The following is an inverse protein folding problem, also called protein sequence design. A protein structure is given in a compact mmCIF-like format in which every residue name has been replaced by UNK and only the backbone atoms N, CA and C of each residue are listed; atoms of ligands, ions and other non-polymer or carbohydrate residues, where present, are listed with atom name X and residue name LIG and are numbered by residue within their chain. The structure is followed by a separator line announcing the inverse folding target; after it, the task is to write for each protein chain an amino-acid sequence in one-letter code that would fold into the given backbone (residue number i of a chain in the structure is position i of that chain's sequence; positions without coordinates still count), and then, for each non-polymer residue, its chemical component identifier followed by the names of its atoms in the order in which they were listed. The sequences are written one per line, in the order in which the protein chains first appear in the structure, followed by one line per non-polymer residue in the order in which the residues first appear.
data_IF_644683422014
#
_entry.id   IF_644683422014
#
_cell.length_a   1.000
_cell.length_b   1.000
_cell.length_c   1.000
_cell.angle_alpha   90.00
_cell.angle_beta   90.00
_cell.angle_gamma   90.00
#
_symmetry.space_group_name_H-M   'P 1'
#
loop_
_entity.id
_entity.type
_entity.pdbx_description
1 polymer ?
#
# COMPACT_ATOMS: atom_id res chain seq x y z
N UNK A 1 3.18 9.24 -8.91
CA UNK A 1 3.53 7.95 -8.13
C UNK A 1 4.48 6.95 -9.16
N UNK A 2 5.36 6.44 -8.93
CA UNK A 2 5.93 5.16 -9.63
C UNK A 2 5.65 3.96 -8.23
N UNK A 3 4.98 3.10 -8.60
CA UNK A 3 5.28 1.49 -7.79
C UNK A 3 5.72 0.68 -8.36
N UNK A 4 6.57 -0.20 -7.79
CA UNK A 4 6.78 -1.81 -8.28
C UNK A 4 6.24 -2.56 -7.14
N UNK A 5 5.89 -3.92 -7.91
CA UNK A 5 4.96 -4.81 -7.17
C UNK A 5 5.83 -5.70 -7.31
N UNK A 6 6.33 -6.37 -6.44
CA UNK A 6 7.20 -7.71 -6.32
C UNK A 6 6.12 -9.20 -6.42
N UNK A 7 6.60 -10.54 -7.11
CA UNK A 7 5.97 -11.34 -6.99
C UNK A 7 5.41 -12.04 -5.67
N UNK A 8 6.60 -12.37 -4.48
CA UNK A 8 6.06 -12.34 -3.20
C UNK A 8 5.16 -11.54 -2.70
N UNK A 9 4.87 -9.97 -2.88
CA UNK A 9 3.59 -9.08 -2.67
C UNK A 9 2.16 -9.99 -3.06
N UNK A 10 2.52 -9.79 -4.81
CA UNK A 10 1.21 -10.33 -5.22
C UNK A 10 0.48 -11.87 -4.59
N UNK A 11 1.78 -13.05 -4.49
CA UNK A 11 1.23 -14.05 -3.81
C UNK A 11 0.56 -14.16 -1.95
N UNK A 12 1.25 -13.11 -1.81
CA UNK A 12 0.37 -12.82 -0.04
C UNK A 12 -1.05 -12.70 -0.03
N UNK A 13 -1.64 -12.00 -1.50
CA UNK A 13 -3.26 -11.62 -1.24
C UNK A 13 -4.01 -13.18 -1.13
N UNK A 14 -3.10 -14.30 -1.16
CA UNK A 14 -4.08 -15.44 -1.11
C UNK A 14 -4.16 -15.87 0.44
N UNK A 15 -3.60 -14.99 1.10
CA UNK A 15 -3.55 -14.99 2.49
C UNK A 15 -4.69 -13.43 3.27
N UNK A 16 -4.87 -13.08 2.25
CA UNK A 16 -5.70 -11.93 3.06
C UNK A 16 -6.87 -12.17 3.36
N UNK A 17 -8.11 -11.31 3.42
CA UNK A 17 -9.19 -11.56 3.54
C UNK A 17 -9.87 -10.65 2.27
N UNK A 18 -11.32 -11.04 2.60
CA UNK A 18 -11.93 -10.69 1.40
C UNK A 18 -12.15 -8.57 0.76
N UNK A 19 -12.64 -7.98 2.68
CA UNK A 19 -12.51 -6.55 2.59
C UNK A 19 -10.79 -5.95 2.74
N UNK A 20 -9.41 -6.80 3.19
CA UNK A 20 -8.25 -6.41 2.36
C UNK A 20 -8.12 -6.27 0.96
N UNK A 21 -8.91 -7.37 0.30
CA UNK A 21 -8.79 -7.13 -1.11
C UNK A 21 -9.32 -6.26 -1.73
N UNK A 22 -10.73 -5.97 -1.36
CA UNK A 22 -11.64 -5.01 -2.05
C UNK A 22 -10.92 -3.75 -1.85
N UNK A 23 -10.23 -3.30 -0.37
CA UNK A 23 -9.51 -1.88 0.05
C UNK A 23 -8.25 -2.07 -1.47
N UNK A 24 -7.91 -3.02 -1.72
CA UNK A 24 -6.85 -2.96 -2.36
C UNK A 24 -6.96 -2.81 -3.84
N UNK A 25 -8.25 -3.25 -4.14
CA UNK A 25 -8.93 -2.86 -5.45
C UNK A 25 -9.26 -1.40 -6.01
N UNK A 26 -9.25 -0.50 -4.99
CA UNK A 26 -9.51 0.78 -5.24
C UNK A 26 -8.18 1.66 -4.83
N UNK A 27 -7.08 0.69 -3.94
CA UNK A 27 -5.75 1.71 -4.20
C UNK A 27 -5.17 1.14 -5.70
N UNK A 28 -5.08 -0.39 -6.59
CA UNK A 28 -4.24 -0.46 -7.84
C UNK A 28 -5.41 -0.49 -9.39
N UNK A 29 -6.42 0.03 -8.89
CA UNK A 29 -7.20 -0.44 -10.34
C UNK A 29 -8.19 0.98 -10.10
N UNK A 30 -8.44 1.82 -9.43
CA UNK A 30 -8.95 3.22 -9.90
C UNK A 30 -8.05 4.31 -10.41
N UNK A 31 -8.52 4.59 -11.55
CA UNK A 31 -7.68 5.65 -12.31
C UNK A 31 -7.97 6.83 -12.35
N UNK A 32 -8.66 6.95 -10.91
CA UNK A 32 -9.09 8.27 -10.58
C UNK A 32 -8.49 9.42 -9.99
N UNK A 33 -7.95 10.37 -11.03
CA UNK A 33 -7.21 11.40 -10.59
C UNK A 33 -5.72 11.58 -9.51
N UNK A 34 -4.29 11.41 -9.93
CA UNK A 34 -3.76 10.82 -9.06
C UNK A 34 -3.21 9.41 -8.50
N UNK A 35 -3.50 8.93 -9.16
CA UNK A 35 -3.29 7.24 -9.04
C UNK A 35 -1.77 6.82 -8.96
N UNK A 36 -1.28 5.76 -8.42
CA UNK A 36 0.08 5.30 -8.33
C UNK A 36 0.14 4.47 -9.77
N UNK A 37 1.24 5.25 -10.35
CA UNK A 37 1.32 3.95 -11.89
C UNK A 37 1.97 2.97 -11.56
N UNK A 38 1.25 1.71 -11.55
CA UNK A 38 1.93 -0.11 -11.22
C UNK A 38 2.76 0.01 -12.23
N UNK A 39 3.74 -0.71 -12.44
CA UNK A 39 4.57 -1.01 -13.21
C UNK A 39 4.91 -2.97 -12.39
N UNK A 40 4.46 -3.35 -13.99
CA UNK A 40 4.44 -5.00 -13.81
C UNK A 40 5.54 -5.24 -14.99
N UNK A 41 6.46 -6.13 -14.63
CA UNK A 41 7.01 -6.82 -15.44
C UNK A 41 6.61 -8.10 -15.88
N UNK A 42 7.31 -8.48 -17.10
CA UNK A 42 6.80 -10.05 -17.76
C UNK A 42 7.23 -10.99 -16.84
N UNK A 43 8.32 -10.60 -16.23
CA UNK A 43 9.19 -11.42 -15.27
C UNK A 43 8.07 -12.00 -13.66
N UNK A 44 7.57 -10.36 -13.09
CA UNK A 44 6.83 -10.81 -12.18
C UNK A 44 5.47 -11.54 -12.56
N UNK A 45 4.86 -11.17 -14.19
CA UNK A 45 3.70 -11.54 -14.01
C UNK A 45 3.87 -13.35 -13.98
N UNK A 46 5.32 -13.88 -14.60
CA UNK A 46 5.26 -15.43 -14.88
C UNK A 46 5.61 -16.11 -13.93
N UNK A 47 6.69 -15.48 -12.99
CA UNK A 47 6.84 -15.68 -11.75
C UNK A 47 5.20 -16.23 -10.20
N UNK A 48 4.60 -15.35 -10.58
CA UNK A 48 3.17 -14.85 -10.17
C UNK A 48 2.18 -16.44 -10.83
N UNK A 49 2.46 -16.61 -12.02
CA UNK A 49 2.12 -17.41 -12.76
C UNK A 49 2.51 -19.48 -12.05
N UNK A 50 3.75 -19.31 -11.80
CA UNK A 50 4.41 -20.32 -11.52
C UNK A 50 4.46 -20.95 -10.40
N UNK A 51 4.53 -19.52 -9.45
CA UNK A 51 3.93 -19.86 -8.25
C UNK A 51 2.72 -20.12 -7.47
N UNK A 52 1.51 -19.64 -8.09
CA UNK A 52 0.50 -19.53 -7.28
C UNK A 52 0.00 -20.64 -6.90
N UNK A 53 -0.09 -22.31 -7.76
CA UNK A 53 -0.43 -22.98 -7.10
C UNK A 53 0.39 -23.47 -5.55
N UNK A 54 1.74 -23.27 -5.47
CA UNK A 54 2.48 -23.78 -4.56
C UNK A 54 2.05 -22.89 -2.90
N UNK A 55 1.75 -21.23 -3.72
CA UNK A 55 1.16 -20.83 -2.33
C UNK A 55 0.02 -21.01 -2.19
N UNK A 56 -0.76 -21.53 -2.61
CA UNK A 56 -2.50 -21.54 -2.56
C UNK A 56 -1.99 -23.13 -1.59
N UNK A 57 -1.77 -24.00 -2.00
CA UNK A 57 -1.60 -25.45 -1.43
C UNK A 57 -0.93 -24.96 0.29
N UNK A 58 0.35 -24.18 -0.18
CA UNK A 58 0.25 -23.80 1.78
C UNK A 58 -0.22 -23.27 2.18
N UNK A 59 -1.19 -22.26 2.02
CA UNK A 59 -2.34 -21.68 2.38
C UNK A 59 -3.68 -22.66 3.34
N UNK A 60 -3.98 -23.48 2.24
CA UNK A 60 -4.76 -24.90 1.98
C UNK A 60 -4.21 -25.83 3.68
N UNK A 61 -2.73 -25.97 3.99
CA UNK A 61 -2.04 -27.04 4.18
C UNK A 61 -2.86 -27.28 5.60
N UNK A 62 -2.39 -26.43 6.47
CA UNK A 62 -3.21 -25.95 7.88
C UNK A 62 -4.75 -26.67 8.17
N UNK A 63 -5.72 -25.73 7.12
CA UNK A 63 -7.33 -26.35 6.81
C UNK A 63 -7.44 -27.56 6.52
N UNK A 64 -6.07 -28.44 5.53
CA UNK A 64 -6.69 -29.80 5.51
C UNK A 64 -5.77 -30.79 6.39
N UNK A 65 -5.42 -30.27 7.47
CA UNK A 65 -4.87 -30.84 8.40
C UNK A 65 -5.43 -30.87 9.54
N UNK A 66 -6.78 -30.36 9.75
CA UNK A 66 -7.01 -30.25 11.03
C UNK A 66 -8.22 -31.07 11.31
N UNK A 67 -7.95 -31.78 12.42
CA UNK A 67 -8.87 -33.08 12.50
C UNK A 67 -10.50 -32.19 13.07
N UNK A 68 -10.93 -32.75 12.38
CA UNK A 68 -12.54 -32.03 12.79
C UNK A 68 -13.41 -33.05 13.77
N UNK A 69 -12.76 -34.34 14.62
CA UNK A 69 -13.34 -34.88 15.88
C UNK A 69 -12.46 -35.31 16.55
N UNK A 70 -12.62 -34.72 17.89
CA UNK A 70 -11.76 -35.33 19.27
C UNK A 70 -11.99 -36.71 19.27
N UNK A 71 -10.96 -37.04 19.33
CA UNK A 71 -10.53 -38.47 20.46
C UNK A 71 -11.14 -38.29 21.88
N UNK A 72 -12.72 -39.25 22.44
CA UNK A 72 -12.62 -39.19 23.27
C UNK A 72 -12.57 -40.40 23.68
N UNK A 73 -12.07 -40.68 25.46
CA UNK A 73 -11.83 -41.95 26.16
C UNK A 73 -13.60 -42.10 26.20
N UNK A 74 -13.72 -43.99 26.15
CA UNK A 74 -14.84 -44.35 26.24
C UNK A 74 -15.98 -44.32 27.50
N UNK A 75 -15.43 -43.84 28.56
CA UNK A 75 -16.10 -43.45 29.30
C UNK A 75 -17.07 -42.27 29.61
N UNK A 76 -16.72 -41.57 28.45
CA UNK A 76 -17.16 -40.07 28.28
C UNK A 76 -18.34 -40.44 27.87
N UNK A 77 -18.59 -41.81 27.04
CA UNK A 77 -20.02 -42.08 26.25
C UNK A 77 -21.15 -41.44 27.13
N UNK A 78 -21.07 -41.54 28.15
CA UNK A 78 -22.08 -41.68 29.50
C UNK A 78 -22.57 -40.30 29.93
N UNK A 79 -21.92 -39.50 28.81
CA UNK A 79 -22.51 -38.03 29.49
C UNK A 79 -23.14 -37.17 28.16
N UNK A 80 -24.62 -36.66 28.55
CA UNK A 80 -25.27 -35.71 27.21
C UNK A 80 -24.38 -35.15 26.31
N UNK A 81 -23.68 -34.47 27.05
CA UNK A 81 -22.65 -33.39 25.96
C UNK A 81 -21.82 -34.17 25.19
N UNK A 82 -21.64 -35.49 25.44
CA UNK A 82 -20.60 -36.67 24.46
C UNK A 82 -21.45 -36.60 22.59
N UNK A 83 -22.84 -36.78 22.78
CA UNK A 83 -23.70 -37.07 21.87
C UNK A 83 -24.25 -35.43 21.03
N UNK A 84 -24.14 -34.03 21.80
CA UNK A 84 -23.91 -33.50 21.11
C UNK A 84 -22.92 -32.71 20.53
N UNK A 85 -21.53 -32.88 20.79
CA UNK A 85 -20.23 -33.26 20.57
C UNK A 85 -19.87 -33.85 19.22
N UNK A 86 -20.56 -34.88 19.38
CA UNK A 86 -20.22 -35.68 18.46
C UNK A 86 -21.37 -35.04 17.24
N UNK A 87 -21.95 -34.88 17.02
CA UNK A 87 -23.24 -34.12 15.99
C UNK A 87 -22.78 -32.76 15.66
N UNK A 88 -22.28 -32.18 16.28
CA UNK A 88 -21.67 -30.68 15.89
C UNK A 88 -20.00 -30.86 15.31
N UNK A 89 -19.42 -31.65 15.54
CA UNK A 89 -18.11 -32.41 14.82
C UNK A 89 -19.06 -33.10 13.72
N UNK A 90 -19.40 -33.48 13.59
CA UNK A 90 -20.30 -34.03 12.36
C UNK A 90 -20.80 -33.10 11.26
N UNK A 91 -21.41 -31.72 11.82
CA UNK A 91 -21.83 -30.76 10.86
C UNK A 91 -20.76 -30.05 10.34
N UNK A 92 -19.76 -29.84 11.36
CA UNK A 92 -18.45 -28.96 11.14
C UNK A 92 -17.66 -29.97 9.64
N UNK A 93 -17.68 -31.27 10.00
CA UNK A 93 -16.79 -31.53 8.69
C UNK A 93 -17.61 -32.26 7.45
N UNK A 94 -19.49 -31.80 7.31
CA UNK A 94 -19.59 -31.86 6.25
C UNK A 94 -19.70 -29.85 5.91
N UNK A 95 -19.67 -28.82 6.60
CA UNK A 95 -19.25 -27.56 5.96
C UNK A 95 -17.94 -27.69 5.65
N UNK A 96 -17.28 -28.14 6.40
CA UNK A 96 -15.34 -28.67 5.80
C UNK A 96 -15.56 -28.91 4.38
N UNK A 97 -15.95 -29.96 4.26
CA UNK A 97 -16.17 -30.60 2.90
C UNK A 97 -16.38 -30.08 1.68
N UNK A 98 -18.01 -29.01 2.24
CA UNK A 98 -18.59 -28.31 1.12
C UNK A 98 -17.84 -26.98 0.80
N UNK A 99 -17.22 -26.29 1.91
CA UNK A 99 -16.53 -25.09 1.52
C UNK A 99 -15.07 -25.47 0.54
N UNK A 100 -14.58 -27.10 1.04
CA UNK A 100 -13.27 -26.95 0.10
C UNK A 100 -13.42 -27.86 -1.03
N UNK A 101 -14.61 -28.05 -1.44
CA UNK A 101 -15.03 -28.37 -2.80
C UNK A 101 -15.54 -26.95 -3.50
N UNK A 102 -15.89 -26.01 -3.30
CA UNK A 102 -16.23 -24.42 -3.38
C UNK A 102 -14.92 -23.88 -3.68
N UNK A 103 -14.12 -24.38 -2.84
CA UNK A 103 -12.56 -23.64 -3.24
C UNK A 103 -11.53 -24.20 -4.26
N UNK A 104 -11.75 -25.39 -4.30
CA UNK A 104 -11.28 -26.53 -5.45
C UNK A 104 -11.31 -26.38 -6.72
N UNK A 105 -12.92 -25.96 -6.73
CA UNK A 105 -13.58 -25.37 -8.10
C UNK A 105 -12.85 -24.36 -8.29
N UNK A 106 -12.83 -23.10 -7.54
CA UNK A 106 -12.75 -21.77 -7.73
C UNK A 106 -11.17 -22.01 -8.20
N UNK A 107 -10.01 -22.71 -7.32
CA UNK A 107 -8.59 -22.93 -7.86
C UNK A 107 -8.48 -23.37 -9.20
N UNK A 108 -9.37 -24.00 -9.48
CA UNK A 108 -9.72 -25.23 -10.51
C UNK A 108 -9.67 -23.71 -12.08
N UNK A 109 -10.66 -23.01 -11.76
CA UNK A 109 -11.36 -21.93 -12.53
C UNK A 109 -10.62 -20.90 -12.81
N UNK A 110 -9.27 -20.54 -11.69
CA UNK A 110 -8.86 -19.64 -11.40
C UNK A 110 -9.73 -18.21 -11.25
N UNK A 111 -10.43 -18.51 -10.27
CA UNK A 111 -11.79 -17.87 -9.81
C UNK A 111 -12.03 -17.19 -7.81
N UNK A 112 -10.77 -17.60 -7.92
CA UNK A 112 -10.53 -17.20 -6.01
C UNK A 112 -10.47 -15.19 -5.97
N UNK A 113 -11.20 -14.61 -5.04
CA UNK A 113 -10.94 -13.35 -4.97
C UNK A 113 -9.70 -13.04 -5.32
N UNK A 114 -8.69 -13.56 -4.73
CA UNK A 114 -7.68 -12.94 -4.94
C UNK A 114 -6.99 -13.29 -6.21
N UNK A 115 -7.20 -14.34 -6.94
CA UNK A 115 -7.02 -14.37 -8.42
C UNK A 115 -7.72 -13.14 -9.31
N UNK A 116 -8.98 -12.89 -9.07
CA UNK A 116 -9.35 -11.65 -9.70
C UNK A 116 -8.92 -10.92 -9.92
N UNK A 117 -8.49 -9.97 -8.60
CA UNK A 117 -8.25 -9.07 -8.16
C UNK A 117 -6.56 -8.43 -8.89
N UNK A 118 -5.57 -9.57 -8.65
CA UNK A 118 -4.26 -9.73 -9.54
C UNK A 118 -4.62 -9.59 -11.32
N UNK A 119 -6.05 -10.46 -11.20
CA UNK A 119 -5.87 -10.87 -12.90
C UNK A 119 -6.66 -9.04 -13.52
N UNK A 120 -6.95 -8.23 -12.61
CA UNK A 120 -7.61 -6.90 -13.33
C UNK A 120 -6.23 -6.11 -12.94
N UNK A 121 -5.58 -6.30 -11.42
CA UNK A 121 -4.23 -5.41 -11.79
C UNK A 121 -3.26 -5.55 -12.96
N UNK A 122 -3.71 -6.67 -13.58
CA UNK A 122 -2.76 -7.38 -14.72
C UNK A 122 -2.88 -6.49 -16.06
N UNK A 123 -4.40 -6.70 -16.04
CA UNK A 123 -4.75 -6.08 -17.35
C UNK A 123 -4.88 -4.53 -17.35
N UNK A 124 -4.64 -4.31 -16.13
CA UNK A 124 -5.08 -2.32 -15.86
C UNK A 124 -3.50 -1.82 -15.66
N UNK A 125 -2.57 -2.36 -16.05
CA UNK A 125 -1.18 -2.20 -15.68
C UNK A 125 -0.66 -2.34 -16.81
N UNK A 126 0.42 -1.61 -17.30
CA UNK A 126 1.47 -1.49 -18.58
C UNK A 126 2.46 -2.76 -18.34
N UNK A 127 2.12 -3.93 -18.83
CA UNK A 127 3.88 -4.75 -18.67
C UNK A 127 4.67 -4.89 -19.70
N UNK A 128 5.88 -4.41 -18.85
CA UNK A 128 7.07 -4.42 -19.61
C UNK A 128 7.32 -5.74 -20.28
N UNK A 129 7.73 -5.85 -21.24
CA UNK A 129 8.16 -7.26 -21.80
C UNK A 129 9.33 -7.20 -21.53
N UNK A 130 10.12 -8.58 -20.93
CA UNK A 130 11.61 -9.42 -21.33
C UNK A 130 11.95 -9.43 -22.42
N UNK A 131 12.82 -8.27 -22.89
CA UNK A 131 13.73 -8.50 -24.33
C UNK A 131 14.89 -9.37 -23.98
N UNK A 132 15.80 -10.18 -24.98
CA UNK A 132 16.99 -10.30 -25.16
C UNK A 132 17.77 -9.20 -24.65
N UNK A 133 17.94 -7.91 -25.16
CA UNK A 133 18.26 -6.95 -24.29
C UNK A 133 18.76 -6.48 -23.11
N UNK A 134 17.58 -7.16 -22.62
CA UNK A 134 17.00 -6.67 -20.89
C UNK A 134 17.84 -7.82 -20.15
N UNK A 135 17.54 -9.50 -20.92
CA UNK A 135 17.98 -10.16 -20.46
C UNK A 135 19.85 -10.01 -20.22
N UNK A 136 20.51 -9.80 -21.46
CA UNK A 136 21.84 -9.78 -21.21
C UNK A 136 22.34 -8.32 -20.50
N UNK A 137 21.39 -7.73 -19.90
CA UNK A 137 21.91 -6.42 -19.38
C UNK A 137 21.64 -6.83 -17.36
N UNK A 138 20.39 -7.76 -17.44
CA UNK A 138 20.66 -8.45 -16.56
C UNK A 138 21.45 -9.45 -15.76
N UNK A 139 21.86 -10.04 -16.89
CA UNK A 139 22.52 -11.07 -16.89
C UNK A 139 23.75 -10.58 -16.48
N UNK A 140 24.42 -9.52 -16.94
CA UNK A 140 25.80 -8.93 -17.25
C UNK A 140 26.08 -8.38 -15.46
N UNK A 141 24.53 -7.92 -14.84
CA UNK A 141 24.20 -7.53 -13.61
C UNK A 141 24.70 -8.39 -12.70
N UNK A 142 24.41 -9.43 -12.64
CA UNK A 142 24.36 -10.48 -12.00
C UNK A 142 25.53 -11.22 -11.62
N UNK A 143 25.91 -11.54 -12.72
CA UNK A 143 27.37 -11.91 -12.70
C UNK A 143 28.65 -10.67 -12.14
N UNK A 144 28.23 -9.53 -12.30
CA UNK A 144 29.18 -8.46 -11.62
C UNK A 144 29.14 -8.35 -10.23
N UNK A 145 27.73 -9.32 -9.86
CA UNK A 145 27.78 -8.89 -8.36
C UNK A 145 26.79 -8.21 -7.69
N UNK A 146 26.37 -6.87 -8.97
CA UNK A 146 25.28 -5.86 -8.85
C UNK A 146 23.83 -6.41 -8.47
N UNK A 147 23.66 -5.59 -6.82
CA UNK A 147 22.38 -6.65 -6.26
C UNK A 147 21.21 -5.61 -7.26
N UNK A 148 20.00 -6.09 -7.43
CA UNK A 148 19.36 -6.96 -6.14
C UNK A 148 19.17 -8.39 -7.30
N UNK A 149 19.30 -9.42 -6.29
CA UNK A 149 19.90 -11.01 -6.83
C UNK A 149 20.86 -11.45 -6.34
N UNK A 150 20.69 -12.90 -6.97
CA UNK A 150 21.46 -13.54 -6.30
C UNK A 150 22.43 -14.39 -7.41
N UNK A 151 23.27 -14.98 -7.46
CA UNK A 151 24.57 -15.70 -8.48
C UNK A 151 23.83 -17.03 -9.00
N UNK A 152 22.34 -17.69 -8.38
CA UNK A 152 21.36 -18.28 -8.25
C UNK A 152 19.71 -18.02 -9.17
N UNK A 153 19.88 -16.98 -9.19
CA UNK A 153 18.47 -16.23 -9.52
C UNK A 153 18.65 -15.08 -10.47
N UNK A 154 18.41 -14.67 -11.85
CA UNK A 154 18.20 -13.27 -12.04
C UNK A 154 17.01 -12.26 -12.10
N UNK A 155 15.96 -12.99 -11.27
CA UNK A 155 14.41 -12.81 -11.49
C UNK A 155 14.87 -10.97 -10.98
N UNK A 156 15.09 -10.69 -10.03
CA UNK A 156 15.11 -9.57 -9.54
C UNK A 156 16.18 -8.44 -10.80
N UNK A 157 17.23 -9.29 -10.49
CA UNK A 157 18.11 -8.08 -11.43
C UNK A 157 17.27 -7.79 -13.25
N UNK A 158 16.19 -8.66 -13.68
CA UNK A 158 15.61 -8.80 -14.84
C UNK A 158 14.78 -7.10 -14.57
N UNK A 159 14.01 -7.80 -13.28
CA UNK A 159 12.75 -6.70 -12.84
C UNK A 159 13.82 -5.17 -12.58
N UNK A 160 14.73 -4.91 -12.04
CA UNK A 160 15.02 -4.01 -11.67
C UNK A 160 15.81 -3.45 -12.86
N UNK A 161 16.47 -4.12 -13.86
CA UNK A 161 17.04 -3.83 -15.24
C UNK A 161 15.39 -2.92 -16.12
N UNK A 162 14.55 -3.88 -16.15
CA UNK A 162 13.00 -2.92 -16.77
C UNK A 162 12.83 -1.70 -15.85
N UNK A 163 12.55 -1.58 -14.42
CA UNK A 163 12.41 -0.18 -13.62
C UNK A 163 13.04 0.73 -14.67
N UNK A 164 14.51 0.53 -14.63
CA UNK A 164 15.58 1.13 -15.14
C UNK A 164 15.25 1.53 -16.42
N UNK A 165 14.61 0.60 -17.40
CA UNK A 165 14.16 1.74 -18.68
C UNK A 165 12.77 2.21 -18.58
N UNK A 166 11.78 1.61 -17.85
CA UNK A 166 10.21 1.55 -17.94
C UNK A 166 9.73 3.49 -17.08
N UNK A 167 10.32 3.53 -16.06
CA UNK A 167 10.46 4.55 -14.99
C UNK A 167 10.86 5.91 -15.96
N UNK A 168 10.29 6.67 -15.72
CA UNK A 168 10.00 8.33 -16.70
C UNK A 168 11.76 9.34 -15.44
N UNK A 169 12.64 9.61 -16.45
CA UNK A 169 13.49 10.44 -15.34
C UNK A 169 12.92 11.69 -14.66
N UNK A 170 13.64 11.77 -13.40
CA UNK A 170 13.59 12.70 -12.24
C UNK A 170 12.30 12.45 -11.75
N UNK A 171 12.12 11.13 -11.84
CA UNK A 171 10.72 10.72 -10.89
C UNK A 171 10.88 9.54 -9.99
N UNK A 172 10.45 9.91 -8.90
CA UNK A 172 10.74 9.21 -7.62
C UNK A 172 9.99 7.39 -7.88
N UNK A 173 10.56 6.27 -7.51
CA UNK A 173 10.16 4.60 -7.15
C UNK A 173 10.36 4.32 -5.88
N UNK A 174 8.87 3.34 -5.70
CA UNK A 174 8.39 3.13 -4.81
C UNK A 174 8.82 1.25 -4.62
N UNK A 175 9.33 0.61 -4.51
CA UNK A 175 9.76 -0.98 -4.71
C UNK A 175 8.96 -1.43 -3.20
N UNK A 176 7.80 -2.48 -3.77
CA UNK A 176 6.95 -3.33 -2.39
C UNK A 176 7.54 -4.63 -2.57
N UNK A 177 8.52 -4.85 -1.67
CA UNK A 177 9.11 -6.27 -2.17
C UNK A 177 9.55 -6.95 -0.54
N UNK A 178 9.61 -8.47 -0.41
CA UNK A 178 10.17 -8.93 0.99
C UNK A 178 11.55 -9.24 0.87
N UNK A 179 12.07 -9.33 -0.49
CA UNK A 179 13.08 -9.51 -0.95
C UNK A 179 14.30 -8.64 0.12
N UNK A 180 15.21 -9.40 0.38
CA UNK A 180 16.23 -8.96 1.32
C UNK A 180 17.16 -8.18 0.19
N UNK A 181 17.38 -8.55 -0.64
CA UNK A 181 18.24 -7.75 -2.01
C UNK A 181 17.91 -6.30 -2.44
N UNK A 182 17.21 -5.75 -1.99
CA UNK A 182 16.85 -4.15 -2.27
C UNK A 182 16.76 -3.41 -1.39
N UNK A 183 17.66 -3.83 -0.23
CA UNK A 183 17.68 -3.37 0.75
C UNK A 183 18.85 -3.34 1.62
N UNK A 184 19.32 -2.54 2.20
CA UNK A 184 20.32 -2.71 2.84
C UNK A 184 21.10 -3.41 4.42
N UNK A 185 22.09 -4.20 4.24
CA UNK A 185 22.70 -5.11 5.32
C UNK A 185 22.96 -4.58 6.80
N UNK A 186 23.08 -3.12 6.44
CA UNK A 186 23.38 -2.90 7.86
C UNK A 186 22.19 -1.98 8.53
N UNK A 187 20.65 -1.86 7.80
CA UNK A 187 19.95 -1.45 7.98
C UNK A 187 18.18 -1.83 7.36
N UNK A 188 17.69 -2.81 7.61
CA UNK A 188 16.55 -3.81 6.83
C UNK A 188 15.43 -3.25 6.24
N UNK A 189 15.61 -1.99 7.24
CA UNK A 189 14.32 -1.04 6.33
C UNK A 189 14.57 0.25 5.84
N UNK A 190 16.15 0.29 5.43
CA UNK A 190 16.42 1.59 4.25
C UNK A 190 16.96 0.48 2.87
N UNK A 191 16.44 1.25 1.66
CA UNK A 191 17.05 0.43 0.46
C UNK A 191 18.39 0.44 0.30
N UNK A 192 18.77 -0.53 -0.58
CA UNK A 192 19.78 -0.91 -0.85
C UNK A 192 20.94 0.19 -1.49
N UNK A 193 21.92 0.37 -0.50
CA UNK A 193 22.58 1.99 -0.95
C UNK A 193 22.93 2.06 -2.57
N UNK A 194 23.94 0.81 -2.92
CA UNK A 194 23.75 0.66 -4.15
C UNK A 194 22.86 1.27 -5.30
N UNK A 195 21.87 0.29 -5.01
CA UNK A 195 20.62 1.08 -5.88
C UNK A 195 20.13 2.24 -5.91
N UNK A 196 19.97 2.57 -4.43
CA UNK A 196 20.00 4.31 -4.37
C UNK A 196 20.67 5.02 -5.01
N UNK A 197 22.54 4.85 -4.69
CA UNK A 197 22.83 5.59 -6.00
C UNK A 197 22.96 5.33 -7.46
N UNK A 198 22.82 4.37 -8.02
CA UNK A 198 21.96 4.11 -8.94
C UNK A 198 20.86 4.34 -9.94
N UNK A 199 20.10 4.67 -8.90
CA UNK A 199 18.58 5.04 -9.03
C UNK A 199 18.88 6.46 -9.26
N UNK A 200 19.78 7.30 -7.88
CA UNK A 200 19.61 8.90 -8.40
C UNK A 200 20.77 9.11 -9.34
N UNK A 201 21.84 8.48 -9.80
CA UNK A 201 22.55 8.56 -10.95
C UNK A 201 21.82 8.26 -12.35
N UNK A 202 21.01 7.43 -12.46
CA UNK A 202 20.58 7.23 -13.84
C UNK A 202 18.69 7.83 -13.74
N UNK A 203 18.11 8.13 -12.94
CA UNK A 203 17.09 8.67 -12.83
C UNK A 203 17.12 10.59 -11.94
N UNK A 204 18.09 10.60 -11.48
CA UNK A 204 18.14 11.89 -10.65
C UNK A 204 16.99 12.33 -9.67
N UNK A 205 16.47 11.05 -9.46
CA UNK A 205 15.68 11.07 -8.33
C UNK A 205 15.85 10.14 -7.71
N UNK A 206 14.63 10.16 -6.13
CA UNK A 206 14.82 8.85 -4.92
C UNK A 206 14.23 7.40 -5.24
N UNK A 207 14.86 6.76 -4.48
CA UNK A 207 14.57 5.06 -4.54
C UNK A 207 13.81 4.70 -3.11
N UNK A 208 12.65 4.26 -3.14
CA UNK A 208 11.68 4.20 -1.69
C UNK A 208 11.48 2.52 -0.77
N UNK A 209 11.90 2.25 -0.48
CA UNK A 209 11.53 0.31 -0.34
C UNK A 209 10.45 -0.01 0.78
N UNK A 210 9.23 -1.15 0.57
CA UNK A 210 8.37 -1.27 1.58
C UNK A 210 8.62 -2.92 1.59
N UNK A 211 8.69 -2.91 2.92
CA UNK A 211 8.93 -4.25 2.90
C UNK A 211 7.21 -5.10 2.70
N UNK A 212 5.93 -4.49 3.13
CA UNK A 212 4.99 -5.22 3.08
C UNK A 212 3.91 -3.84 2.54
N UNK A 213 2.90 -4.55 1.80
CA UNK A 213 2.00 -3.54 1.31
C UNK A 213 1.29 -2.20 2.24
N UNK A 214 0.99 -3.17 3.24
CA UNK A 214 0.25 -2.17 4.86
C UNK A 214 1.53 -1.08 4.72
N UNK A 215 2.57 -1.51 5.17
CA UNK A 215 3.67 -0.59 5.36
C UNK A 215 3.43 0.73 4.35
N UNK A 216 3.55 0.29 3.02
CA UNK A 216 3.45 1.11 2.06
C UNK A 216 2.25 2.11 2.10
N UNK A 217 0.76 1.30 2.05
CA UNK A 217 -0.49 2.05 2.00
C UNK A 217 -0.22 2.72 3.64
N UNK A 218 0.16 2.26 4.86
CA UNK A 218 0.01 3.21 5.73
C UNK A 218 0.79 4.28 5.64
N UNK A 219 1.72 4.27 4.93
CA UNK A 219 2.40 6.01 4.45
C UNK A 219 1.77 6.89 3.96
N UNK A 220 0.95 6.22 3.09
CA UNK A 220 0.53 7.11 1.47
C UNK A 220 -0.65 6.74 1.05
N UNK A 221 -1.69 5.95 1.98
CA UNK A 221 -2.31 5.44 2.06
C UNK A 221 -3.78 5.29 3.31
N UNK A 222 -4.49 6.24 3.68
CA UNK A 222 -5.17 6.24 5.12
C UNK A 222 -6.21 6.00 4.99
N UNK A 223 -7.03 5.19 3.87
CA UNK A 223 -8.27 4.47 3.91
C UNK A 223 -9.59 4.46 2.64
N UNK A 224 -8.87 5.75 1.72
CA UNK A 224 -9.98 6.57 0.99
C UNK A 224 -9.51 7.02 -0.26
N UNK A 225 -8.33 6.80 -0.41
CA UNK A 225 -7.23 7.29 -1.38
C UNK A 225 -5.74 7.29 -0.87
N UNK A 226 -4.86 7.94 -1.81
CA UNK A 226 -3.54 7.69 -2.00
C UNK A 226 -2.99 9.71 -1.80
N UNK A 227 -2.62 9.71 -0.92
CA UNK A 227 -1.29 11.18 -1.06
C UNK A 227 -0.15 11.34 -1.80
N UNK A 228 -0.74 11.61 -2.97
CA UNK A 228 -0.14 11.43 -4.09
C UNK A 228 -0.42 12.73 -5.15
N UNK A 229 -0.94 13.64 -4.97
CA UNK A 229 -0.88 14.77 -5.55
C UNK A 229 0.49 15.29 -5.85
N UNK A 230 1.54 15.70 -6.19
CA UNK A 230 2.67 16.43 -7.06
C UNK A 230 2.44 17.92 -6.79
N UNK A 231 1.60 17.93 -7.50
CA UNK A 231 0.95 19.65 -7.42
C UNK A 231 0.41 20.13 -6.28
N UNK A 232 -1.09 18.99 -5.16
CA UNK A 232 -0.77 19.27 -3.79
C UNK A 232 -0.39 19.05 -2.97
N UNK A 233 1.57 18.63 -2.99
CA UNK A 233 2.23 18.54 -2.07
C UNK A 233 3.20 19.54 -2.55
N UNK A 234 3.48 20.24 -3.86
CA UNK A 234 3.79 21.76 -3.81
C UNK A 234 3.31 23.01 -3.30
N UNK A 235 1.64 22.64 -3.59
CA UNK A 235 1.26 23.57 -2.93
C UNK A 235 1.02 23.62 -1.37
N UNK A 236 1.44 22.61 -0.93
CA UNK A 236 1.68 22.30 0.81
C UNK A 236 3.10 23.01 0.95
N UNK A 237 3.95 23.03 0.34
CA UNK A 237 5.06 23.78 0.62
C UNK A 237 4.94 24.99 0.04
N UNK A 238 4.32 25.61 -0.84
CA UNK A 238 4.08 27.01 -0.57
C UNK A 238 3.38 27.15 0.39
N UNK A 239 2.27 26.59 1.37
CA UNK A 239 2.16 27.30 2.76
C UNK A 239 2.88 27.84 3.49
N UNK A 240 3.85 26.79 3.76
CA UNK A 240 5.01 27.28 4.80
C UNK A 240 6.16 28.87 3.69
N UNK A 241 6.18 28.91 2.55
CA UNK A 241 7.05 29.87 2.38
C UNK A 241 5.84 31.02 1.85
N UNK A 242 4.54 30.96 2.02
CA UNK A 242 3.59 32.21 1.83
C UNK A 242 3.78 33.13 2.07
N UNK A 243 4.06 34.24 1.10
CA UNK A 243 4.79 35.80 1.73
C UNK A 243 3.78 36.66 2.17
N UNK A 244 2.31 36.80 1.83
CA UNK A 244 1.25 37.63 2.51
C UNK A 244 -0.21 36.67 2.44
N UNK A 245 -0.75 37.27 3.57
CA UNK A 245 -2.23 36.60 3.86
C UNK A 245 -2.95 36.35 2.40
N UNK A 246 -3.38 36.89 1.32
CA UNK A 246 -3.64 37.41 0.02
C UNK A 246 -2.94 35.89 -1.27
N UNK A 247 -1.64 35.78 -0.71
CA UNK A 247 -1.20 34.28 -1.23
C UNK A 247 -1.67 33.21 -0.65
N UNK A 248 -1.90 32.89 1.00
CA UNK A 248 -2.46 32.16 1.49
C UNK A 248 -3.48 31.74 1.07
N UNK A 249 -4.77 32.75 1.24
CA UNK A 249 -5.86 32.93 0.59
C UNK A 249 -5.98 31.91 -0.55
N UNK A 250 -5.13 32.55 -1.66
CA UNK A 250 -4.69 31.55 -2.80
C UNK A 250 -4.61 30.59 -2.96
N UNK A 251 -3.45 29.80 -2.09
CA UNK A 251 -3.00 28.09 -2.13
C UNK A 251 -4.25 27.43 -1.54
N UNK A 252 -4.70 28.20 -0.42
CA UNK A 252 -6.15 27.58 0.32
C UNK A 252 -7.09 27.14 -0.55
N UNK A 253 -7.77 28.11 -1.28
CA UNK A 253 -8.16 28.05 -2.68
C UNK A 253 -8.32 26.89 -3.56
N UNK A 254 -7.14 26.94 -4.26
CA UNK A 254 -6.35 26.11 -4.52
C UNK A 254 -6.20 24.46 -3.77
N UNK A 255 -5.88 24.38 -2.69
CA UNK A 255 -6.46 23.12 -2.03
C UNK A 255 -7.40 22.91 -1.76
N UNK A 256 -8.38 23.72 -1.41
CA UNK A 256 -9.84 23.16 -1.63
C UNK A 256 -10.61 22.26 -2.40
N UNK A 257 -9.75 22.44 -4.12
CA UNK A 257 -10.36 21.50 -4.95
C UNK A 257 -9.81 20.23 -4.50
N UNK A 258 -9.11 19.98 -3.92
CA UNK A 258 -8.96 18.33 -3.24
C UNK A 258 -9.75 18.21 -2.02
N UNK A 259 -10.46 16.82 -2.45
CA UNK A 259 -11.68 16.04 -1.87
C UNK A 259 -10.80 15.80 -0.01
N UNK A 260 -9.77 15.24 -0.29
CA UNK A 260 -9.02 13.98 0.62
C UNK A 260 -8.02 15.07 0.99
N UNK A 261 -7.50 14.48 2.32
CA UNK A 261 -6.13 15.00 2.98
C UNK A 261 -5.72 13.74 3.62
N UNK A 262 -4.42 13.47 3.55
CA UNK A 262 -4.08 12.28 4.52
C UNK A 262 -3.38 12.69 6.16
N UNK A 263 -3.36 12.29 7.09
CA UNK A 263 -2.70 12.45 8.35
C UNK A 263 -1.54 12.88 8.33
N UNK A 264 -0.70 12.49 7.39
CA UNK A 264 1.15 13.30 6.57
C UNK A 264 0.30 14.53 6.27
N UNK A 265 -0.56 14.55 5.45
CA UNK A 265 -0.43 15.73 4.86
C UNK A 265 -1.26 16.73 5.59
N UNK A 266 -2.36 16.88 6.54
CA UNK A 266 -3.13 17.48 7.44
C UNK A 266 -1.71 17.79 8.75
N UNK A 267 -0.88 16.86 9.30
CA UNK A 267 0.21 16.99 9.34
C UNK A 267 0.89 18.17 9.57
N UNK A 268 1.22 18.40 7.80
CA UNK A 268 2.06 19.12 7.41
C UNK A 268 1.56 20.48 7.41
N UNK A 269 0.12 20.70 7.18
CA UNK A 269 -0.51 21.87 7.18
C UNK A 269 -0.80 22.38 8.46
N UNK A 270 -0.83 21.69 9.20
CA UNK A 270 -0.47 21.76 10.85
C UNK A 270 0.67 22.70 10.97
N UNK A 271 1.39 21.89 10.49
CA UNK A 271 3.40 22.49 10.60
C UNK A 271 3.22 23.66 9.74
N UNK A 272 2.61 23.86 8.99
CA UNK A 272 2.80 25.22 8.43
C UNK A 272 2.10 26.48 8.70
N UNK A 273 1.15 25.98 9.23
CA UNK A 273 0.18 27.25 10.23
C UNK A 273 1.45 27.59 11.32
N UNK A 274 1.70 26.84 12.08
CA UNK A 274 2.32 27.38 13.13
C UNK A 274 4.03 27.61 12.97
N UNK A 275 4.92 27.28 11.66
CA UNK A 275 6.16 27.90 11.20
C UNK A 275 5.69 28.95 10.31
N UNK A 276 4.55 29.18 9.72
CA UNK A 276 4.63 30.65 8.85
C UNK A 276 3.23 31.64 8.91
N UNK A 277 3.56 32.78 10.08
CA UNK A 277 3.04 33.82 10.53
C UNK A 277 1.89 33.95 9.27
N UNK A 278 2.27 34.12 8.34
CA UNK A 278 1.06 34.31 7.39
C UNK A 278 -0.11 33.75 7.41
N UNK A 279 0.68 32.29 7.67
CA UNK A 279 -0.61 31.38 7.51
C UNK A 279 -1.18 31.01 8.77
N UNK A 280 -0.68 31.36 10.27
CA UNK A 280 -0.94 30.83 11.38
C UNK A 280 -1.87 32.45 11.92
N UNK A 281 -1.50 33.41 11.29
CA UNK A 281 -1.78 34.97 11.49
C UNK A 281 -3.67 35.43 11.19
N UNK A 282 -4.21 34.65 10.07
CA UNK A 282 -4.98 34.03 9.67
C UNK A 282 -6.15 32.78 9.57
N UNK A 283 -5.52 31.84 10.48
CA UNK A 283 -6.52 30.84 10.97
C UNK A 283 -8.35 31.10 11.38
N UNK A 284 -8.38 31.93 11.81
CA UNK A 284 -9.65 32.80 12.33
C UNK A 284 -10.15 32.92 10.44
N UNK A 285 -9.75 33.31 9.66
CA UNK A 285 -10.45 34.12 8.37
C UNK A 285 -11.20 32.56 7.84
N UNK A 286 -12.30 32.97 7.04
CA UNK A 286 -13.79 32.26 7.10
C UNK A 286 -13.51 31.16 5.97
N UNK A 287 -12.57 31.22 4.46
CA UNK A 287 -11.71 30.00 4.27
C UNK A 287 -11.14 29.27 4.38
N UNK A 288 -10.25 29.94 5.30
CA UNK A 288 -9.14 29.01 6.13
C UNK A 288 -9.58 28.30 7.12
N UNK A 289 -10.49 28.90 8.13
CA UNK A 289 -11.13 27.79 9.29
C UNK A 289 -12.02 27.06 8.88
N UNK A 290 -12.65 27.37 7.63
CA UNK A 290 -13.72 26.34 6.97
C UNK A 290 -12.58 25.00 6.57
N UNK A 291 -11.53 25.10 5.44
CA UNK A 291 -10.32 24.37 5.21
C UNK A 291 -9.57 23.31 6.60
N UNK A 292 -9.60 24.08 7.59
CA UNK A 292 -8.85 23.42 8.75
C UNK A 292 -9.73 22.76 9.38
N UNK A 293 -11.28 23.17 9.40
CA UNK A 293 -12.55 22.20 10.10
C UNK A 293 -13.11 21.17 9.17
N UNK A 294 -12.57 21.08 7.90
CA UNK A 294 -13.06 20.26 7.04
C UNK A 294 -11.84 18.76 6.90
N UNK A 295 -10.60 19.74 6.79
CA UNK A 295 -9.61 18.42 6.64
C UNK A 295 -8.62 17.80 8.19
N UNK A 296 -8.75 19.22 9.20
CA UNK A 296 -7.87 18.50 10.39
C UNK A 296 -8.94 18.10 11.83
N UNK A 297 -9.89 18.59 11.82
CA UNK A 297 -10.58 18.50 13.11
C UNK A 297 -11.05 16.89 13.17
N UNK A 298 -11.48 16.01 12.17
CA UNK A 298 -11.28 14.90 11.92
C UNK A 298 -10.75 13.77 12.67
N UNK A 299 -9.39 14.64 12.73
CA UNK A 299 -8.30 13.84 13.16
C UNK A 299 -7.86 14.09 14.40
N UNK A 300 -8.58 14.86 15.26
CA UNK A 300 -7.99 15.50 16.45
C UNK A 300 -7.65 14.85 17.56
N UNK A 301 -8.40 13.51 17.81
CA UNK A 301 -8.07 12.60 18.16
C UNK A 301 -6.47 11.85 18.11
N UNK A 302 -6.00 11.77 16.83
CA UNK A 302 -4.56 11.53 16.67
C UNK A 302 -3.72 12.42 16.49
N UNK A 303 -4.03 13.83 17.25
CA UNK A 303 -2.84 14.70 16.79
C UNK A 303 -2.26 14.31 18.26
N UNK A 304 -1.30 14.73 18.24
CA UNK A 304 -0.12 14.65 19.45
C UNK A 304 0.56 16.04 19.84
N UNK A 305 0.60 16.23 19.28
CA UNK A 305 1.27 18.31 19.22
C UNK A 305 0.04 19.15 19.60
N UNK A 306 0.70 19.14 20.80
CA UNK A 306 -0.41 20.82 22.13
C UNK A 306 -0.96 21.80 21.00
N UNK A 307 0.41 22.57 20.38
CA UNK A 307 0.19 23.43 19.31
C UNK A 307 -0.71 23.24 18.47
N UNK A 308 -0.47 21.70 17.77
CA UNK A 308 -1.53 21.41 16.61
C UNK A 308 -3.07 21.49 17.37
N UNK A 309 -3.38 21.11 18.39
CA UNK A 309 -4.36 21.55 18.86
C UNK A 309 -4.81 22.43 19.85
N UNK A 310 -4.50 23.23 20.08
CA UNK A 310 -4.28 24.48 20.41
C UNK A 310 -5.31 25.11 19.19
N UNK A 311 -4.63 24.96 17.78
CA UNK A 311 -4.99 25.75 16.49
C UNK A 311 -6.30 24.87 16.21
N UNK A 312 -6.77 23.55 16.34
CA UNK A 312 -7.87 23.11 16.48
C UNK A 312 -9.01 23.89 17.42
N UNK A 313 -8.72 23.67 18.60
CA UNK A 313 -9.74 24.30 18.93
C UNK A 313 -9.81 25.68 18.90
N UNK A 314 -9.17 26.35 18.59
CA UNK A 314 -9.39 27.71 17.98
C UNK A 314 -10.11 28.19 16.65
N UNK A 315 -10.14 26.88 15.57
CA UNK A 315 -10.87 26.67 14.36
C UNK A 315 -12.23 26.48 14.35
N UNK A 316 -12.77 25.51 15.79
CA UNK A 316 -13.53 24.82 15.95
C UNK A 316 -14.84 26.26 16.73
N UNK A 317 -14.21 26.58 17.76
CA UNK A 317 -14.85 27.92 18.27
C UNK A 317 -15.23 28.99 17.60
N UNK A 318 -14.15 29.31 16.50
CA UNK A 318 -14.48 30.03 15.43
C UNK A 318 -15.74 29.46 14.48
N UNK A 319 -16.09 28.40 14.43
CA UNK A 319 -16.64 28.19 13.47
C UNK A 319 -17.98 28.11 13.91
N UNK A 320 -18.25 27.78 15.93
CA UNK A 320 -19.30 27.51 15.82
C UNK A 320 -19.68 29.16 16.63
N UNK A 321 -19.10 30.07 16.57
CA UNK A 321 -19.18 31.59 17.09
C UNK A 321 -20.03 32.19 15.47
N UNK A 322 -19.80 31.53 14.63
CA UNK A 322 -20.71 31.83 12.71
C UNK A 322 -21.68 30.94 13.03
N UNK A 323 -22.10 30.08 13.70
CA UNK A 323 -23.51 29.08 13.80
C UNK A 323 -23.55 28.45 12.39
N UNK A 324 -22.93 28.22 12.20
CA UNK A 324 -22.31 27.00 11.23
C UNK A 324 -21.85 25.99 11.01
N UNK A 325 -22.12 25.62 12.70
CA UNK A 325 -21.55 24.10 13.46
C UNK A 325 -22.83 23.15 13.20
#
# INVERSE_FOLDING_TARGET
MHVFIDTNILLNFFHFTKDELDSLNDVFASHEYGSATVHLTEQVCNEFRRNREARIKDALKKFKETKSAPQFPSFMKGYDEYGQIRKLSNNLRELQKSILEKVEADISAKDLVADRLIEQIFESSEIVPVTSQIYEKASMRSALGNPPGKNDSIGDAVNWTLLLESVPGNDDVHVISEDGDFYSTLDDQKAHPFLVEEWERVKGARLFVYRTLSGFMSEHFDGVAFSFDKDKEALIEELFDSGSFAQTHSIVAKLENYRYFSFKEVGRILDAVDANNQFGGIIRDYDVSDFLNRIAVPHIGNVTSEEHRETLEIVIEEKRERGDA
#
